data_IF_017089411083
#
_entry.id   IF_017089411083
#
_cell.length_a   1.000
_cell.length_b   1.000
_cell.length_c   1.000
_cell.angle_alpha   90.00
_cell.angle_beta   90.00
_cell.angle_gamma   90.00
#
_symmetry.space_group_name_H-M   'P 1'
#
loop_
_entity.id
_entity.type
_entity.pdbx_description
1 polymer ?
#
# COMPACT_ATOMS: atom_id res chain seq x y z
N UNK A 1 -9.40 -7.82 -20.81
CA UNK A 1 -7.93 -8.14 -20.05
C UNK A 1 -8.49 -7.59 -18.73
N UNK A 2 -8.62 -8.63 -17.46
CA UNK A 2 -9.56 -7.92 -16.22
C UNK A 2 -7.72 -7.52 -15.21
N UNK A 3 -7.62 -5.80 -15.65
CA UNK A 3 -6.79 -5.17 -14.68
C UNK A 3 -6.93 -5.83 -13.35
N UNK A 4 -7.85 -5.91 -12.64
CA UNK A 4 -8.20 -6.64 -11.09
C UNK A 4 -7.71 -7.85 -11.00
N UNK A 5 -7.01 -8.71 -11.78
CA UNK A 5 -6.63 -9.72 -12.00
C UNK A 5 -5.21 -9.70 -10.91
N UNK A 6 -4.23 -8.65 -10.84
CA UNK A 6 -3.08 -8.19 -10.44
C UNK A 6 -2.80 -7.88 -8.97
N UNK A 7 -3.71 -7.48 -8.54
CA UNK A 7 -3.87 -7.10 -7.28
C UNK A 7 -3.87 -7.93 -5.84
N UNK A 8 -3.18 -8.12 -5.19
CA UNK A 8 -2.96 -9.04 -3.72
C UNK A 8 -4.05 -8.29 -2.62
N UNK A 9 -4.40 -9.39 -1.63
CA UNK A 9 -5.23 -8.66 -0.63
C UNK A 9 -4.08 -8.22 0.04
N UNK A 10 -4.42 -7.08 0.83
CA UNK A 10 -3.27 -6.05 1.61
C UNK A 10 -2.97 -6.86 2.59
N UNK A 11 -3.54 -8.28 3.20
CA UNK A 11 -2.87 -8.94 4.42
C UNK A 11 -2.13 -10.06 3.92
N UNK A 12 -1.44 -10.08 2.73
CA UNK A 12 -0.64 -10.95 1.88
C UNK A 12 0.30 -10.13 1.70
N UNK A 13 0.16 -8.47 2.00
CA UNK A 13 1.28 -7.45 1.58
C UNK A 13 2.92 -7.77 2.62
N UNK A 14 3.99 -7.51 2.27
CA UNK A 14 5.31 -7.70 2.88
C UNK A 14 4.69 -6.36 4.04
N UNK A 15 5.43 -7.24 5.31
CA UNK A 15 5.77 -6.40 6.84
C UNK A 15 7.24 -6.02 7.24
N UNK A 16 7.60 -6.68 6.45
CA UNK A 16 9.42 -6.08 6.32
C UNK A 16 9.81 -4.47 5.82
N UNK A 17 9.24 -3.85 5.49
CA UNK A 17 9.52 -2.46 5.13
C UNK A 17 10.22 -2.37 3.66
N UNK A 18 9.73 -3.57 3.01
CA UNK A 18 9.62 -3.59 1.50
C UNK A 18 8.95 -2.32 0.74
N UNK A 19 9.10 -2.04 0.11
CA UNK A 19 8.22 -0.82 -0.79
C UNK A 19 7.01 -1.35 -1.66
N UNK A 20 5.85 -1.28 -1.76
CA UNK A 20 5.18 -2.12 -2.62
C UNK A 20 4.45 -0.63 -3.41
N UNK A 21 2.77 -1.16 -4.07
CA UNK A 21 1.97 -0.15 -4.36
C UNK A 21 0.67 -0.24 -4.15
N UNK A 22 -0.09 0.27 -3.51
CA UNK A 22 -1.25 0.59 -2.63
C UNK A 22 -2.71 0.91 -3.37
N UNK A 23 -3.17 0.18 -4.13
CA UNK A 23 -4.48 0.16 -4.20
C UNK A 23 -5.64 1.04 -2.73
N UNK A 24 -5.92 2.27 -2.81
CA UNK A 24 -6.43 2.81 -1.62
C UNK A 24 -7.92 2.17 -1.59
N UNK A 25 -8.26 2.61 -0.36
CA UNK A 25 -10.18 2.54 -0.23
C UNK A 25 -10.54 3.36 -1.07
N UNK A 26 -10.27 4.42 -1.19
CA UNK A 26 -10.79 5.76 -1.51
C UNK A 26 -11.46 5.58 -3.14
N UNK A 27 -10.50 4.91 -3.92
CA UNK A 27 -10.00 4.68 -5.17
C UNK A 27 -11.27 3.03 -5.41
N UNK A 28 -12.61 3.51 -6.29
CA UNK A 28 -13.38 2.34 -6.34
C UNK A 28 -12.73 1.67 -7.40
N UNK A 29 -11.59 1.87 -8.65
CA UNK A 29 -11.14 1.53 -9.25
C UNK A 29 -9.53 1.23 -9.19
N UNK A 30 -8.64 0.00 -9.88
CA UNK A 30 -7.69 0.11 -9.18
C UNK A 30 -7.09 1.14 -9.85
N UNK A 31 -5.70 1.93 -9.07
CA UNK A 31 -5.49 3.05 -9.95
C UNK A 31 -4.43 2.94 -11.00
N UNK A 32 -4.49 3.70 -12.28
CA UNK A 32 -3.54 3.17 -13.39
C UNK A 32 -2.35 4.26 -12.88
N UNK A 33 -2.90 6.26 -13.11
CA UNK A 33 -1.76 6.84 -12.66
C UNK A 33 -2.62 7.91 -11.60
N UNK A 34 -1.19 8.73 -10.84
CA UNK A 34 -0.63 8.24 -10.27
C UNK A 34 -0.76 7.17 -9.10
N UNK A 35 0.15 6.05 -9.07
CA UNK A 35 0.26 5.11 -8.13
C UNK A 35 0.75 5.66 -6.87
N UNK A 36 -0.37 5.08 -6.01
CA UNK A 36 0.46 5.72 -4.63
C UNK A 36 1.48 4.05 -4.00
N UNK A 37 2.77 4.96 -3.73
CA UNK A 37 3.54 3.96 -2.91
C UNK A 37 3.77 4.09 -1.76
N UNK A 38 4.17 3.05 -1.24
CA UNK A 38 4.72 2.83 0.61
C UNK A 38 5.09 1.47 1.74
N UNK A 39 5.37 1.94 2.47
CA UNK A 39 6.18 0.74 2.89
C UNK A 39 5.85 0.50 4.47
N UNK A 40 5.53 -0.62 4.75
CA UNK A 40 5.40 -1.07 6.37
C UNK A 40 6.25 -0.49 7.00
N UNK A 41 5.73 0.53 8.24
CA UNK A 41 6.85 0.63 9.12
C UNK A 41 6.20 0.83 11.07
N UNK A 42 6.53 0.56 11.94
CA UNK A 42 6.15 0.73 12.93
C UNK A 42 6.45 1.93 13.83
N UNK A 43 6.17 2.84 14.56
CA UNK A 43 5.87 3.57 15.40
C UNK A 43 6.44 2.79 16.95
N UNK A 44 7.96 2.57 17.07
CA UNK A 44 7.84 2.16 18.96
C UNK A 44 6.89 3.08 19.81
N UNK A 45 6.77 4.85 19.53
CA UNK A 45 6.82 5.24 20.69
C UNK A 45 4.72 4.91 21.26
N UNK A 46 4.32 4.57 19.94
CA UNK A 46 2.92 4.64 19.81
C UNK A 46 2.59 3.07 19.89
N UNK A 47 3.37 2.09 19.53
CA UNK A 47 3.19 0.86 19.68
C UNK A 47 2.23 0.21 18.39
N UNK A 48 2.52 1.19 17.31
CA UNK A 48 1.07 0.42 16.54
C UNK A 48 2.00 0.81 15.06
N UNK A 49 1.34 -0.35 13.82
CA UNK A 49 2.22 -0.53 12.97
C UNK A 49 1.17 0.19 11.77
N UNK A 50 1.29 0.80 10.53
CA UNK A 50 1.25 1.48 9.70
C UNK A 50 1.62 0.96 8.30
N UNK A 51 0.72 1.40 7.21
CA UNK A 51 1.98 1.97 5.78
C UNK A 51 1.99 3.82 6.11
N UNK A 52 3.28 3.43 5.75
CA UNK A 52 4.04 4.82 5.20
C UNK A 52 3.97 5.49 3.84
N UNK A 53 3.11 6.22 3.56
CA UNK A 53 3.26 6.73 1.99
C UNK A 53 4.41 7.48 1.67
N UNK A 54 4.49 7.23 0.67
CA UNK A 54 5.85 8.24 -0.45
C UNK A 54 4.88 9.13 -0.71
N UNK A 55 5.28 10.78 0.15
CA UNK A 55 5.08 11.78 -0.53
C UNK A 55 5.64 12.79 0.73
N UNK A 56 5.61 14.47 0.62
CA UNK A 56 5.36 15.73 1.23
C UNK A 56 4.30 16.34 1.70
N UNK A 57 4.02 15.84 2.70
CA UNK A 57 4.45 15.35 4.08
C UNK A 57 3.83 14.16 3.58
N UNK A 58 4.86 13.21 4.67
CA UNK A 58 4.17 11.86 4.46
C UNK A 58 2.66 11.42 5.39
N UNK A 59 2.44 10.39 4.77
CA UNK A 59 0.93 9.85 4.98
C UNK A 59 0.94 8.85 5.53
N UNK A 60 -0.41 8.43 5.97
CA UNK A 60 -0.16 7.42 7.00
C UNK A 60 -1.31 6.95 6.73
N UNK A 61 -1.56 5.35 6.61
CA UNK A 61 -2.73 4.19 6.19
C UNK A 61 -2.82 2.71 7.29
N UNK A 62 -3.88 2.57 7.66
CA UNK A 62 -3.80 0.97 8.06
C UNK A 62 -4.27 0.13 6.72
N UNK A 63 -4.22 -0.97 7.10
CA UNK A 63 -5.36 -2.12 6.14
C UNK A 63 -6.61 -2.14 6.00
N UNK A 64 -7.07 -0.69 6.46
CA UNK A 64 -8.68 -1.26 6.38
C UNK A 64 -8.56 0.45 5.76
N UNK A 65 -7.60 0.57 5.61
CA UNK A 65 -7.75 1.94 4.13
C UNK A 65 -7.06 1.17 3.00
N UNK A 66 -7.03 0.11 2.55
CA UNK A 66 -6.03 -0.36 1.81
C UNK A 66 -6.90 -1.40 0.79
N UNK A 67 -7.47 -1.72 -0.17
CA UNK A 67 -8.18 -3.05 -0.97
C UNK A 67 -7.65 -4.40 -1.59
N UNK A 68 -6.05 -3.26 -1.95
CA UNK A 68 -4.89 -4.34 -2.30
C UNK A 68 -3.68 -3.82 -2.67
N UNK A 69 -2.67 -4.65 -2.88
CA UNK A 69 -1.28 -4.42 -3.31
C UNK A 69 -0.84 -4.75 -4.35
N UNK A 70 0.46 -4.21 -4.70
CA UNK A 70 1.52 -4.94 -6.24
C UNK A 70 3.14 -4.49 -5.61
N UNK A 71 3.90 -5.54 -6.11
CA UNK A 71 4.99 -4.86 -5.53
C UNK A 71 5.22 -4.13 -6.63
N UNK A 72 6.65 -2.98 -5.85
CA UNK A 72 6.55 -1.96 -6.42
C UNK A 72 7.52 -2.03 -8.07
N UNK A 73 8.09 -2.94 -7.78
CA UNK A 73 9.77 -3.64 -8.77
C UNK A 73 8.79 -4.77 -9.41
N UNK A 74 8.65 -5.10 -10.61
CA UNK A 74 8.09 -6.20 -11.80
C UNK A 74 9.40 -6.61 -11.84
N UNK A 75 10.02 -7.40 -11.84
CA UNK A 75 11.29 -8.01 -12.84
C UNK A 75 10.35 -8.36 -13.92
#
# INVERSE_FOLDING_TARGET
MNETADWMPVHLAPRDGTPIILWMIEDETPPALPLTAGFWTSSPQAGVSYWQLFGDPPRFCSDRQVRGWKPLLRD
#
